data_IF_178110256331
#
_entry.id   IF_178110256331
#
_cell.length_a   1.000
_cell.length_b   1.000
_cell.length_c   1.000
_cell.angle_alpha   90.00
_cell.angle_beta   90.00
_cell.angle_gamma   90.00
#
_symmetry.space_group_name_H-M   'P 1'
#
loop_
_entity.id
_entity.type
_entity.pdbx_description
1 polymer ?
#
# COMPACT_ATOMS: atom_id res chain seq x y z
N UNK A 1 -36.21 28.16 -9.68
CA UNK A 1 -35.15 28.74 -9.99
C UNK A 1 -33.84 27.95 -9.14
N UNK A 2 -33.17 27.30 -9.64
CA UNK A 2 -32.22 26.36 -9.19
C UNK A 2 -30.93 27.21 -8.38
N UNK A 3 -30.43 27.40 -7.54
CA UNK A 3 -29.01 28.52 -7.17
C UNK A 3 -27.92 27.46 -7.55
N UNK A 4 -27.35 27.71 -8.75
CA UNK A 4 -26.25 26.75 -9.56
C UNK A 4 -24.97 27.06 -8.77
N UNK A 5 -24.72 27.96 -7.57
CA UNK A 5 -23.12 27.75 -7.03
C UNK A 5 -23.73 26.69 -5.87
N UNK A 6 -24.98 26.54 -5.58
CA UNK A 6 -25.36 25.94 -4.30
C UNK A 6 -25.12 24.16 -5.13
N UNK A 7 -26.07 24.01 -6.50
CA UNK A 7 -25.57 22.90 -7.39
C UNK A 7 -24.49 22.08 -7.60
N UNK A 8 -23.31 23.21 -7.61
CA UNK A 8 -21.46 22.89 -8.32
C UNK A 8 -21.28 22.61 -7.28
N UNK A 9 -21.45 22.97 -5.60
CA UNK A 9 -20.93 22.39 -4.84
C UNK A 9 -21.61 21.15 -4.16
N UNK A 10 -22.52 21.23 -4.75
CA UNK A 10 -22.91 20.04 -4.25
C UNK A 10 -22.46 18.76 -5.11
N UNK A 11 -22.59 18.78 -6.28
CA UNK A 11 -22.32 17.77 -7.18
C UNK A 11 -20.30 17.42 -6.50
N UNK A 12 -19.79 18.34 -6.16
CA UNK A 12 -18.39 17.93 -6.06
C UNK A 12 -18.55 17.20 -4.62
N UNK A 13 -19.29 17.82 -3.72
CA UNK A 13 -19.31 16.80 -2.24
C UNK A 13 -19.87 15.72 -2.89
N UNK A 14 -20.91 15.25 -3.55
CA UNK A 14 -21.49 13.85 -3.92
C UNK A 14 -20.47 13.15 -4.72
N UNK A 15 -19.82 13.77 -5.82
CA UNK A 15 -18.67 13.17 -6.46
C UNK A 15 -17.74 12.44 -5.57
N UNK A 16 -17.32 13.21 -4.13
CA UNK A 16 -16.32 12.71 -3.45
C UNK A 16 -17.03 11.33 -2.45
N UNK A 17 -18.17 11.67 -2.10
CA UNK A 17 -18.85 10.52 -1.05
C UNK A 17 -19.06 9.53 -2.08
N UNK A 18 -19.66 9.73 -3.28
CA UNK A 18 -19.34 8.07 -4.15
C UNK A 18 -18.07 7.79 -4.69
N UNK A 19 -17.19 8.64 -4.55
CA UNK A 19 -15.83 7.97 -4.49
C UNK A 19 -15.33 7.39 -3.36
N UNK A 20 -15.47 7.81 -2.09
CA UNK A 20 -14.99 6.84 -0.98
C UNK A 20 -16.42 5.71 -0.48
N UNK A 21 -17.65 5.76 -1.00
CA UNK A 21 -18.51 4.72 -1.42
C UNK A 21 -17.65 3.72 -2.22
N UNK A 22 -17.38 3.84 -3.25
CA UNK A 22 -17.11 2.95 -4.11
C UNK A 22 -15.73 2.90 -3.57
N UNK A 23 -14.39 2.78 -2.94
CA UNK A 23 -13.34 2.28 -2.86
C UNK A 23 -13.84 1.38 -1.48
N UNK A 24 -14.97 1.56 -0.64
CA UNK A 24 -15.61 0.70 0.40
C UNK A 24 -15.61 -0.46 -0.54
N UNK A 25 -16.97 -0.17 -1.00
CA UNK A 25 -17.59 -1.33 -2.11
C UNK A 25 -16.70 -1.86 -2.75
N UNK A 26 -15.88 -1.66 -3.29
CA UNK A 26 -15.27 -2.59 -4.33
C UNK A 26 -13.84 -3.14 -3.39
N UNK A 27 -13.49 -2.58 -1.87
CA UNK A 27 -12.37 -3.04 -1.22
C UNK A 27 -11.04 -2.46 -1.72
N UNK A 28 -11.37 -1.54 -2.64
CA UNK A 28 -10.21 -0.57 -3.13
C UNK A 28 -9.19 0.26 -2.33
N UNK A 29 -9.60 0.29 -1.35
CA UNK A 29 -9.26 1.05 -0.16
C UNK A 29 -8.06 0.78 0.89
N UNK A 30 -8.15 -0.77 0.93
CA UNK A 30 -6.38 -1.69 0.63
C UNK A 30 -5.75 -1.16 0.40
N UNK A 31 -5.59 -0.86 -1.12
CA UNK A 31 -4.48 -0.44 -1.94
C UNK A 31 -3.53 1.66 -1.37
N UNK A 32 -4.48 1.60 -0.56
CA UNK A 32 -4.37 3.23 -0.07
C UNK A 32 -4.06 3.51 1.35
N UNK A 33 -5.08 2.77 1.93
CA UNK A 33 -4.63 2.96 3.84
C UNK A 33 -4.66 1.33 4.72
N UNK A 34 -4.13 1.78 5.42
CA UNK A 34 -4.36 0.70 6.22
C UNK A 34 -5.37 0.25 7.41
N UNK A 35 -5.62 -0.54 8.02
CA UNK A 35 -7.09 -1.60 8.70
C UNK A 35 -7.60 -0.12 9.75
N UNK A 36 -6.71 0.41 10.38
CA UNK A 36 -7.05 1.06 11.35
C UNK A 36 -7.40 2.16 11.36
N UNK A 37 -7.11 2.51 9.87
CA UNK A 37 -7.74 3.99 9.18
C UNK A 37 -8.76 3.88 8.10
N UNK A 38 -8.98 2.97 8.02
CA UNK A 38 -10.27 2.46 7.01
C UNK A 38 -11.46 3.84 7.84
N UNK A 39 -11.99 3.24 9.20
CA UNK A 39 -12.93 4.61 8.96
C UNK A 39 -13.00 5.52 8.94
N UNK A 40 -12.17 6.53 8.42
CA UNK A 40 -12.00 7.58 7.67
C UNK A 40 -12.97 7.50 6.66
N UNK A 41 -12.38 6.28 5.47
CA UNK A 41 -13.51 6.26 4.82
C UNK A 41 -14.93 6.54 4.69
N UNK A 42 -15.16 5.59 5.72
CA UNK A 42 -16.60 5.48 6.10
C UNK A 42 -17.09 6.98 6.41
N UNK A 43 -16.55 7.62 7.63
CA UNK A 43 -16.70 9.08 8.20
C UNK A 43 -16.84 9.55 7.08
N UNK A 44 -15.96 10.10 6.01
CA UNK A 44 -15.77 10.78 5.04
C UNK A 44 -16.74 10.53 3.85
N UNK A 45 -16.98 9.22 3.61
CA UNK A 45 -18.66 9.03 2.91
C UNK A 45 -19.75 9.44 3.40
N UNK A 46 -20.28 9.32 4.76
CA UNK A 46 -21.42 9.85 5.64
C UNK A 46 -21.56 11.34 5.26
N UNK A 47 -20.38 11.58 6.16
CA UNK A 47 -20.30 13.18 6.39
C UNK A 47 -20.25 14.13 4.76
N UNK A 48 -19.84 13.87 3.26
CA UNK A 48 -19.82 14.52 2.95
C UNK A 48 -21.09 14.58 1.67
N UNK A 49 -21.77 13.08 2.29
CA UNK A 49 -23.18 12.83 1.40
C UNK A 49 -24.17 13.68 2.64
N UNK A 50 -23.86 13.88 3.42
CA UNK A 50 -25.04 14.90 4.41
C UNK A 50 -25.13 16.00 3.70
N UNK A 51 -23.42 16.52 3.73
CA UNK A 51 -23.03 17.51 3.05
C UNK A 51 -23.51 18.66 1.36
N UNK A 52 -23.81 17.11 0.41
CA UNK A 52 -23.97 17.53 -0.45
C UNK A 52 -25.73 17.60 -0.45
N UNK A 53 -26.68 16.46 0.56
CA UNK A 53 -27.96 16.66 0.62
C UNK A 53 -28.44 17.81 1.35
N UNK A 54 -27.35 18.42 2.05
CA UNK A 54 -27.94 20.09 3.29
C UNK A 54 -27.87 20.99 1.36
N UNK A 55 -26.40 21.08 0.81
CA UNK A 55 -26.54 21.68 -0.46
C UNK A 55 -27.88 21.53 -1.16
N UNK A 56 -28.41 20.36 -1.17
CA UNK A 56 -29.80 20.37 -2.64
C UNK A 56 -30.76 20.88 -1.49
N UNK A 57 -30.93 20.52 -0.93
CA UNK A 57 -32.00 20.78 0.00
C UNK A 57 -31.91 22.23 0.46
N UNK A 58 -31.10 23.03 0.10
CA UNK A 58 -30.96 24.71 -0.31
C UNK A 58 -31.13 25.26 -1.75
N UNK A 59 -31.77 24.57 -2.69
CA UNK A 59 -31.41 25.11 -4.20
C UNK A 59 -32.74 26.13 -4.77
N UNK A 60 -33.62 26.18 -3.82
CA UNK A 60 -34.22 27.21 -4.28
C UNK A 60 -33.50 28.92 -3.64
N UNK A 61 -32.79 29.30 -4.86
CA UNK A 61 -32.20 30.67 -5.03
C UNK A 61 -32.04 31.24 -6.10
N UNK A 62 -30.87 32.17 -6.55
CA UNK A 62 -30.69 33.01 -7.66
C UNK A 62 -30.14 32.43 -9.00
N UNK A 63 -30.47 32.65 -9.73
CA UNK A 63 -29.81 31.89 -11.30
C UNK A 63 -28.26 32.47 -11.21
N UNK A 64 -27.99 31.77 -11.59
CA UNK A 64 -26.16 31.72 -11.41
C UNK A 64 -25.50 31.20 -12.36
N UNK A 65 -24.38 32.08 -12.87
CA UNK A 65 -23.28 32.00 -14.42
C UNK A 65 -22.00 31.61 -13.50
N UNK A 66 -21.55 30.44 -13.53
CA UNK A 66 -20.22 29.63 -13.14
C UNK A 66 -19.07 31.22 -13.69
N UNK A 67 -18.49 31.50 -12.96
CA UNK A 67 -17.18 32.59 -13.42
C UNK A 67 -16.30 30.92 -13.87
N UNK A 68 -15.30 31.69 -14.75
CA UNK A 68 -13.99 31.07 -14.83
C UNK A 68 -13.53 30.13 -13.54
N UNK A 69 -13.10 31.46 -12.39
CA UNK A 69 -12.74 30.59 -11.34
C UNK A 69 -13.16 30.11 -10.61
N UNK A 70 -14.48 30.03 -10.40
CA UNK A 70 -15.76 28.44 -10.04
C UNK A 70 -15.17 27.44 -10.52
N UNK A 71 -15.17 27.19 -12.08
CA UNK A 71 -14.85 26.41 -12.75
C UNK A 71 -13.14 25.91 -12.41
N UNK A 72 -12.40 26.26 -12.54
CA UNK A 72 -10.98 26.30 -12.11
C UNK A 72 -10.98 25.57 -10.75
N UNK A 73 -11.64 26.19 -9.98
CA UNK A 73 -11.71 25.77 -8.45
C UNK A 73 -12.24 24.09 -8.59
N UNK A 74 -13.15 24.01 -9.47
CA UNK A 74 -14.05 22.57 -9.65
C UNK A 74 -13.34 21.77 -10.05
N UNK A 75 -12.71 21.81 -11.35
CA UNK A 75 -11.57 21.42 -12.25
C UNK A 75 -10.76 20.48 -10.84
N UNK A 76 -9.83 21.39 -9.85
CA UNK A 76 -8.88 21.56 -9.40
C UNK A 76 -9.32 20.28 -8.48
N UNK A 77 -10.41 20.65 -8.00
CA UNK A 77 -11.20 19.57 -6.80
C UNK A 77 -11.54 18.37 -7.29
N UNK A 78 -12.12 18.11 -8.59
CA UNK A 78 -12.35 16.72 -9.07
C UNK A 78 -10.86 16.06 -9.95
N UNK A 79 -9.37 17.01 -9.76
CA UNK A 79 -8.67 16.13 -10.93
C UNK A 79 -7.82 15.06 -9.30
N UNK A 80 -7.85 15.14 -8.29
CA UNK A 80 -7.57 13.91 -7.73
C UNK A 80 -8.56 12.64 -8.23
N UNK A 81 -9.83 12.78 -7.80
CA UNK A 81 -10.65 11.58 -8.18
C UNK A 81 -10.65 11.17 -10.06
N UNK A 82 -10.23 12.13 -11.22
CA UNK A 82 -9.70 11.80 -12.11
C UNK A 82 -8.40 10.63 -12.54
N UNK A 83 -7.52 11.25 -11.53
CA UNK A 83 -6.32 10.51 -11.77
C UNK A 83 -6.22 9.49 -11.21
N UNK A 84 -6.92 9.26 -9.69
CA UNK A 84 -7.01 7.99 -9.62
C UNK A 84 -7.91 6.45 -10.49
N UNK A 85 -8.65 7.30 -11.53
CA UNK A 85 -9.67 6.27 -12.20
C UNK A 85 -8.84 6.29 -13.38
N UNK A 86 -7.58 7.58 -13.91
CA UNK A 86 -6.92 7.68 -15.29
C UNK A 86 -5.76 7.22 -15.04
N UNK A 87 -5.17 6.60 -14.19
CA UNK A 87 -4.15 5.90 -13.88
C UNK A 87 -3.67 4.62 -12.92
N UNK A 88 -4.13 3.95 -13.59
CA UNK A 88 -4.47 2.38 -13.99
C UNK A 88 -3.31 1.64 -12.60
N UNK A 89 -3.27 0.91 -11.72
CA UNK A 89 -2.15 0.20 -10.99
C UNK A 89 -1.53 1.25 -10.07
N UNK A 90 -2.13 1.94 -9.40
CA UNK A 90 -0.75 3.11 -8.33
C UNK A 90 -0.53 2.18 -6.99
N UNK A 91 0.06 1.13 -7.22
CA UNK A 91 0.29 0.11 -6.31
C UNK A 91 1.94 0.37 -6.50
N UNK A 92 2.12 0.41 -4.54
CA UNK A 92 3.58 0.76 -4.55
C UNK A 92 4.43 -0.57 -4.84
N UNK A 93 5.38 0.01 -5.89
CA UNK A 93 6.26 -1.07 -7.06
C UNK A 93 7.67 -0.90 -6.50
N UNK A 94 8.77 -1.70 -7.13
CA UNK A 94 10.58 -1.62 -7.15
C UNK A 94 10.43 -0.71 -7.31
N UNK A 95 10.31 0.57 -7.95
CA UNK A 95 10.58 1.56 -7.86
C UNK A 95 10.32 2.99 -7.04
N UNK A 96 9.07 2.03 -6.09
CA UNK A 96 9.11 3.04 -5.05
C UNK A 96 9.97 2.39 -3.52
N UNK A 97 10.06 1.18 -3.61
CA UNK A 97 10.83 0.41 -2.80
C UNK A 97 11.87 0.82 -2.44
N UNK A 98 12.87 1.13 -3.67
CA UNK A 98 14.57 1.63 -4.03
C UNK A 98 14.02 3.05 -3.81
N UNK A 99 13.44 3.62 -3.81
CA UNK A 99 13.63 4.81 -3.20
C UNK A 99 12.95 5.49 -2.17
N UNK A 100 12.21 4.66 -1.26
CA UNK A 100 12.00 4.77 0.31
C UNK A 100 13.16 4.00 0.85
N UNK A 101 13.80 3.18 0.75
CA UNK A 101 15.05 2.58 1.06
C UNK A 101 16.00 3.46 1.12
N UNK A 102 16.47 4.54 -0.17
CA UNK A 102 17.37 5.32 0.10
C UNK A 102 17.19 6.07 0.89
N UNK A 103 15.75 6.29 0.78
CA UNK A 103 15.02 7.81 1.88
C UNK A 103 15.37 7.52 3.66
N UNK A 104 15.87 6.68 4.15
CA UNK A 104 15.79 6.32 5.09
C UNK A 104 14.88 5.38 5.62
N UNK A 105 14.29 4.93 5.16
CA UNK A 105 13.41 3.93 5.27
C UNK A 105 13.88 2.24 5.98
N UNK A 106 14.99 2.23 6.60
CA UNK A 106 15.51 1.56 8.10
C UNK A 106 15.18 2.52 9.35
N UNK A 107 15.64 3.79 8.87
CA UNK A 107 15.48 4.93 10.37
C UNK A 107 13.83 4.72 10.63
N UNK A 108 13.06 4.66 9.83
CA UNK A 108 11.68 4.70 10.17
C UNK A 108 11.14 3.15 10.66
N UNK A 109 11.62 2.01 10.26
CA UNK A 109 11.52 0.74 10.24
C UNK A 109 11.76 0.41 12.04
N UNK A 110 12.51 1.41 12.13
CA UNK A 110 13.15 1.50 13.58
C UNK A 110 11.74 1.66 14.73
N UNK A 111 11.04 2.77 14.51
CA UNK A 111 9.85 3.56 14.76
C UNK A 111 8.56 2.19 14.80
N UNK A 112 8.88 1.11 14.01
CA UNK A 112 7.45 -0.10 13.91
C UNK A 112 7.73 -1.32 15.10
N UNK A 113 6.68 -0.79 16.00
CA UNK A 113 6.85 -1.94 16.87
C UNK A 113 7.46 -3.11 16.74
N UNK A 114 7.88 -4.04 16.76
CA UNK A 114 8.72 -5.25 17.00
C UNK A 114 7.43 -6.32 16.97
N UNK A 115 7.42 -6.97 15.95
CA UNK A 115 6.64 -7.94 16.06
C UNK A 115 6.37 -9.02 17.95
N UNK A 116 5.39 -9.65 17.79
CA UNK A 116 5.54 -10.11 18.98
C UNK A 116 6.10 -11.79 18.16
N UNK A 117 7.11 -12.12 19.42
CA UNK A 117 7.26 -13.78 19.06
C UNK A 117 6.49 -14.60 19.18
N UNK A 118 6.21 -15.61 18.08
CA UNK A 118 5.72 -17.00 17.90
C UNK A 118 4.33 -16.49 17.04
N UNK A 119 4.08 -15.29 16.52
CA UNK A 119 3.42 -15.30 15.45
C UNK A 119 3.63 -16.08 14.42
N UNK A 120 2.87 -15.79 13.16
CA UNK A 120 3.51 -15.86 11.58
C UNK A 120 4.51 -15.54 10.93
N UNK A 121 5.83 -16.60 10.51
CA UNK A 121 7.02 -15.73 10.10
C UNK A 121 6.94 -14.97 8.74
N UNK A 122 6.90 -13.42 8.97
CA UNK A 122 6.42 -12.54 7.94
C UNK A 122 8.08 -12.31 7.87
N UNK A 123 8.01 -10.73 6.33
CA UNK A 123 9.07 -10.52 5.79
C UNK A 123 9.50 -9.57 7.00
N UNK A 124 8.56 -9.14 8.15
CA UNK A 124 8.94 -8.18 9.12
C UNK A 124 10.08 -8.97 10.09
N UNK A 125 9.40 -10.50 10.43
CA UNK A 125 10.58 -11.24 11.56
C UNK A 125 11.75 -10.85 11.05
N UNK A 126 11.71 -12.05 9.67
CA UNK A 126 13.08 -12.18 8.68
C UNK A 126 14.33 -11.12 9.25
N UNK A 127 13.57 -9.78 8.30
CA UNK A 127 14.16 -8.55 9.01
C UNK A 127 14.70 -8.28 9.79
N UNK A 128 14.27 -7.88 11.01
CA UNK A 128 14.47 -8.47 12.29
C UNK A 128 15.53 -8.98 12.68
N UNK A 129 15.11 -10.49 12.78
CA UNK A 129 15.99 -11.20 12.70
C UNK A 129 17.40 -11.44 12.04
N UNK A 130 17.59 -10.68 11.17
CA UNK A 130 19.24 -10.83 10.26
C UNK A 130 19.63 -9.22 11.25
N UNK A 131 19.01 -8.41 11.89
CA UNK A 131 19.61 -7.56 12.72
C UNK A 131 20.29 -7.94 13.94
N UNK A 132 19.13 -8.77 14.42
CA UNK A 132 19.32 -9.32 16.25
C UNK A 132 19.39 -10.67 16.08
N UNK A 133 20.34 -11.33 16.66
CA UNK A 133 20.30 -12.65 16.70
C UNK A 133 19.61 -13.08 18.35
N UNK A 134 19.22 -12.23 19.14
CA UNK A 134 18.43 -12.27 20.56
C UNK A 134 16.69 -12.36 19.82
N UNK A 135 16.64 -11.43 18.77
CA UNK A 135 15.33 -11.31 17.96
C UNK A 135 14.85 -12.80 17.15
N UNK A 136 15.75 -13.26 16.51
CA UNK A 136 15.56 -14.45 16.13
C UNK A 136 15.45 -15.66 16.54
N UNK A 137 16.16 -15.98 17.96
CA UNK A 137 16.02 -16.75 18.98
C UNK A 137 14.44 -16.71 19.21
N UNK A 138 14.32 -15.48 19.78
CA UNK A 138 12.94 -15.22 20.65
C UNK A 138 11.73 -15.94 19.50
N UNK A 139 12.08 -15.33 18.16
CA UNK A 139 10.83 -15.31 16.85
C UNK A 139 11.07 -16.65 16.27
N UNK A 140 11.88 -17.76 16.77
CA UNK A 140 11.76 -19.03 16.38
C UNK A 140 12.38 -18.88 14.57
N UNK A 141 13.15 -17.96 14.38
CA UNK A 141 14.11 -17.73 12.89
C UNK A 141 15.38 -18.36 12.72
N UNK A 142 15.03 -19.49 12.18
CA UNK A 142 16.58 -20.35 12.47
C UNK A 142 17.05 -20.70 11.13
N UNK A 143 18.33 -21.11 10.97
CA UNK A 143 19.01 -21.60 9.54
C UNK A 143 18.27 -22.91 9.31
N UNK A 144 17.53 -23.00 8.09
CA UNK A 144 16.58 -24.19 7.49
C UNK A 144 15.59 -24.53 7.52
N UNK A 145 15.21 -22.50 8.37
CA UNK A 145 13.92 -23.12 8.30
C UNK A 145 12.86 -22.68 7.20
N UNK A 146 11.78 -23.61 7.18
CA UNK A 146 10.74 -23.57 5.72
C UNK A 146 9.82 -22.25 5.80
N UNK A 147 9.81 -21.73 5.18
CA UNK A 147 8.83 -20.17 4.78
C UNK A 147 8.10 -20.66 3.69
N UNK A 148 7.11 -19.52 3.50
CA UNK A 148 6.11 -19.34 2.73
C UNK A 148 5.60 -17.70 2.49
N UNK A 149 6.42 -17.03 1.46
CA UNK A 149 6.15 -15.98 1.52
C UNK A 149 5.60 -15.22 0.45
N UNK A 150 4.73 -14.15 0.14
CA UNK A 150 4.59 -13.85 -0.61
C UNK A 150 4.21 -12.13 -1.31
N UNK A 151 4.99 -11.52 -2.16
CA UNK A 151 5.29 -10.20 -2.38
C UNK A 151 5.77 -9.74 -3.80
N UNK A 152 6.24 -8.96 -3.81
CA UNK A 152 6.75 -8.59 -5.26
C UNK A 152 8.11 -8.33 -5.75
N UNK A 153 9.03 -8.92 -6.79
CA UNK A 153 10.27 -9.07 -7.13
C UNK A 153 10.53 -7.62 -7.47
N UNK A 154 12.02 -7.54 -6.50
CA UNK A 154 12.55 -5.79 -6.56
C UNK A 154 14.53 -6.74 -7.26
N UNK A 155 15.41 -5.85 -7.63
CA UNK A 155 16.18 -6.44 -7.72
C UNK A 155 17.22 -5.30 -7.19
N UNK A 156 17.88 -6.14 -5.85
CA UNK A 156 19.01 -5.63 -4.80
C UNK A 156 20.35 -5.00 -6.04
N UNK A 157 21.47 -4.46 -5.10
CA UNK A 157 22.77 -4.67 -6.06
C UNK A 157 23.14 -6.15 -5.71
N UNK A 158 24.33 -6.13 -7.09
CA UNK A 158 24.47 -7.65 -7.40
C UNK A 158 25.22 -8.06 -5.40
N UNK A 159 24.63 -9.49 -5.60
CA UNK A 159 25.32 -9.97 -4.68
C UNK A 159 25.07 -11.58 -4.87
N UNK A 160 24.26 -12.64 -3.86
CA UNK A 160 24.25 -13.92 -3.79
C UNK A 160 22.88 -13.97 -4.28
N UNK A 161 22.34 -13.12 -3.99
CA UNK A 161 20.70 -13.41 -4.64
C UNK A 161 20.21 -12.97 -5.65
N UNK A 162 19.31 -14.17 -6.58
CA UNK A 162 18.68 -13.84 -7.53
C UNK A 162 18.07 -12.68 -8.10
N UNK A 163 17.22 -12.26 -7.00
CA UNK A 163 16.27 -11.56 -6.68
C UNK A 163 15.91 -10.92 -5.37
N UNK A 164 14.95 -9.86 -4.93
CA UNK A 164 14.62 -10.07 -3.66
C UNK A 164 12.91 -9.96 -4.07
N UNK A 165 12.50 -10.58 -2.77
CA UNK A 165 11.30 -10.36 -2.57
C UNK A 165 10.66 -9.43 -1.85
N UNK A 166 9.92 -8.25 -2.11
CA UNK A 166 9.86 -7.46 -1.32
C UNK A 166 7.99 -7.10 -1.08
N UNK A 167 7.91 -6.20 0.17
CA UNK A 167 6.85 -6.28 0.55
C UNK A 167 6.28 -5.21 1.19
N UNK A 168 5.45 -3.81 1.30
CA UNK A 168 5.54 -2.77 2.24
C UNK A 168 4.90 -3.21 3.12
N UNK A 169 5.09 -2.46 4.16
CA UNK A 169 4.50 -2.67 5.43
C UNK A 169 3.66 -1.21 5.89
N UNK A 170 2.77 -0.74 6.08
CA UNK A 170 1.37 0.26 6.48
C UNK A 170 1.21 0.04 7.02
N UNK A 171 1.52 1.69 8.13
CA UNK A 171 0.87 1.71 9.65
C UNK A 171 -0.70 2.75 9.15
N UNK A 172 -0.95 3.61 8.70
CA UNK A 172 -1.77 4.24 8.05
C UNK A 172 -2.32 4.49 6.67
N UNK A 173 -1.11 4.33 5.84
CA UNK A 173 -2.06 5.08 4.35
C UNK A 173 -0.42 4.70 3.59
N UNK A 174 -0.55 4.32 2.36
CA UNK A 174 0.44 4.45 1.50
C UNK A 174 1.67 4.87 1.23
N UNK A 175 1.19 6.34 2.16
CA UNK A 175 2.42 7.38 1.90
C UNK A 175 3.45 7.04 3.06
N UNK A 176 3.46 6.03 4.30
CA UNK A 176 3.94 6.22 5.10
C UNK A 176 4.62 4.18 4.99
N UNK A 177 4.34 4.16 3.98
CA UNK A 177 4.73 2.36 3.79
C UNK A 177 6.18 2.23 3.67
N UNK A 178 6.66 1.13 4.33
CA UNK A 178 7.88 0.92 4.46
C UNK A 178 8.36 -0.01 4.00
N UNK A 179 8.94 -0.47 3.03
CA UNK A 179 9.43 -1.76 2.20
C UNK A 179 10.08 -2.81 3.31
N UNK A 180 9.94 -4.04 3.07
CA UNK A 180 10.73 -5.09 3.52
C UNK A 180 10.99 -5.97 2.96
N UNK A 181 12.00 -6.59 2.42
CA UNK A 181 12.61 -7.27 1.54
C UNK A 181 13.39 -8.57 1.97
N UNK A 182 13.16 -9.74 1.58
CA UNK A 182 13.60 -10.68 1.83
C UNK A 182 14.27 -11.19 0.27
N UNK A 183 16.18 -11.03 0.10
CA UNK A 183 16.58 -11.84 -0.62
C UNK A 183 16.33 -13.58 -1.06
N UNK A 184 16.47 -13.80 -2.40
CA UNK A 184 15.88 -15.35 -3.05
C UNK A 184 17.19 -15.49 -3.79
N UNK A 185 17.41 -16.72 -3.33
CA UNK A 185 18.43 -17.69 -3.86
C UNK A 185 17.45 -18.17 -5.05
N UNK A 186 18.21 -18.23 -6.31
CA UNK A 186 16.88 -19.23 -7.42
C UNK A 186 18.07 -19.83 -8.30
N UNK A 187 17.68 -20.89 -8.59
CA UNK A 187 18.62 -21.77 -9.79
C UNK A 187 18.21 -21.58 -10.64
N UNK A 188 16.89 -20.94 -11.13
CA UNK A 188 16.46 -20.76 -12.44
C UNK A 188 15.31 -19.26 -11.79
N UNK A 189 15.14 -18.51 -12.60
CA UNK A 189 14.14 -17.78 -12.82
C UNK A 189 14.27 -16.19 -12.32
N UNK A 190 15.10 -15.52 -12.94
CA UNK A 190 15.42 -14.05 -13.03
C UNK A 190 13.98 -13.81 -13.73
N UNK A 191 12.99 -12.71 -12.80
CA UNK A 191 11.54 -11.93 -13.08
C UNK A 191 11.75 -10.69 -13.14
N UNK A 192 11.30 -10.16 -14.00
CA UNK A 192 10.72 -8.72 -14.08
C UNK A 192 10.30 -8.28 -12.69
N UNK A 193 10.88 -6.54 -12.20
CA UNK A 193 10.51 -5.96 -11.18
C UNK A 193 8.82 -6.15 -11.42
N UNK A 194 8.58 -6.18 -10.38
CA UNK A 194 6.90 -5.73 -10.15
C UNK A 194 5.79 -6.87 -10.22
N UNK A 195 6.76 -8.20 -10.55
CA UNK A 195 6.44 -9.63 -10.56
C UNK A 195 5.73 -9.99 -9.04
N UNK A 196 4.62 -10.12 -8.84
CA UNK A 196 3.98 -11.33 -7.96
C UNK A 196 4.19 -12.72 -7.83
N UNK A 197 4.61 -13.03 -6.74
CA UNK A 197 5.08 -14.36 -6.69
C UNK A 197 4.86 -14.87 -4.93
N UNK A 198 4.45 -15.50 -5.06
CA UNK A 198 4.71 -16.70 -3.59
C UNK A 198 6.04 -17.43 -3.74
N UNK A 199 6.65 -17.54 -3.04
CA UNK A 199 8.04 -17.77 -3.29
C UNK A 199 8.27 -19.34 -1.62
N UNK A 200 8.25 -20.51 -2.16
CA UNK A 200 8.47 -21.26 -0.92
C UNK A 200 9.75 -21.91 -0.81
N UNK A 201 10.57 -22.12 0.31
CA UNK A 201 12.11 -22.34 0.21
C UNK A 201 12.11 -22.45 1.45
N UNK A 202 13.70 -22.78 1.89
CA UNK A 202 14.42 -22.60 3.91
C UNK A 202 15.13 -21.23 3.53
N UNK A 203 15.35 -20.67 4.80
CA UNK A 203 16.21 -19.70 5.00
C UNK A 203 17.35 -20.17 5.35
N UNK A 204 18.35 -19.56 4.71
CA UNK A 204 19.79 -19.61 5.14
C UNK A 204 20.66 -18.45 5.69
N UNK A 205 21.08 -19.04 6.69
CA UNK A 205 21.90 -17.36 7.66
C UNK A 205 23.30 -17.35 6.57
N UNK A 206 23.58 -15.95 6.20
CA UNK A 206 24.65 -15.84 6.02
C UNK A 206 25.06 -14.68 6.62
N UNK A 207 26.28 -14.06 6.42
CA UNK A 207 26.67 -12.80 7.33
C UNK A 207 26.02 -11.65 7.13
N UNK A 208 25.54 -11.39 6.29
CA UNK A 208 24.38 -10.18 6.10
C UNK A 208 22.67 -10.14 6.99
N UNK A 209 22.48 -11.97 6.68
CA UNK A 209 21.14 -11.70 7.49
C UNK A 209 20.62 -13.18 6.87
N UNK A 210 19.27 -13.27 6.20
CA UNK A 210 18.61 -14.42 6.00
C UNK A 210 18.53 -14.51 4.61
N UNK A 211 18.63 -15.27 3.78
CA UNK A 211 18.43 -15.50 1.90
C UNK A 211 17.28 -16.79 2.18
N UNK A 212 16.77 -16.58 1.07
CA UNK A 212 15.44 -17.84 1.07
C UNK A 212 16.23 -18.76 -0.09
N UNK A 213 16.35 -19.54 -0.10
CA UNK A 213 16.68 -20.55 -1.06
C UNK A 213 15.33 -21.21 -1.30
N UNK A 214 15.04 -20.81 -2.12
CA UNK A 214 13.47 -21.33 -2.86
C UNK A 214 13.63 -22.74 -3.42
N UNK A 215 12.65 -23.02 -3.49
CA UNK A 215 12.48 -24.49 -3.39
C UNK A 215 11.20 -24.55 -4.73
N UNK A 216 10.30 -23.55 -4.26
CA UNK A 216 9.15 -23.24 -4.79
C UNK A 216 8.52 -21.74 -5.21
N UNK A 217 8.98 -21.49 -6.88
CA UNK A 217 8.65 -19.82 -7.09
C UNK A 217 7.55 -20.12 -8.22
N UNK A 218 5.97 -19.39 -6.99
CA UNK A 218 5.01 -19.15 -8.14
C UNK A 218 4.29 -18.05 -8.67
N UNK A 219 4.52 -17.70 -9.52
CA UNK A 219 3.83 -16.06 -10.03
C UNK A 219 2.12 -16.17 -9.82
N UNK A 220 2.26 -14.81 -8.76
CA UNK A 220 0.16 -14.84 -9.20
C UNK A 220 0.09 -13.44 -9.49
N UNK A 221 -1.68 -12.94 -9.60
CA UNK A 221 -1.70 -12.07 -10.06
C UNK A 221 -1.41 -11.32 -8.69
N UNK A 222 -1.73 -9.73 -8.40
CA UNK A 222 -1.50 -8.96 -7.34
C UNK A 222 -2.36 -9.44 -6.43
N UNK A 223 -2.07 -9.33 -5.11
CA UNK A 223 -3.31 -9.46 -3.97
C UNK A 223 -4.04 -8.60 -3.74
N UNK A 224 -5.05 -8.78 -3.46
CA UNK A 224 -6.43 -7.83 -3.08
C UNK A 224 -5.72 -6.23 -1.99
N UNK A 225 -5.56 -7.27 -0.93
CA UNK A 225 -4.24 -6.80 -0.25
C UNK A 225 -2.65 -7.04 0.07
N UNK A 226 -1.90 -5.86 -0.65
CA UNK A 226 -0.61 -5.79 -1.12
C UNK A 226 0.07 -5.61 0.06
N UNK A 227 -0.07 -4.78 1.39
CA UNK A 227 0.48 -4.30 2.25
C UNK A 227 0.52 -5.40 3.89
N UNK A 228 1.68 -5.41 4.53
CA UNK A 228 1.65 -5.99 5.93
C UNK A 228 1.11 -4.74 6.80
N UNK A 229 0.66 -5.17 7.86
CA UNK A 229 0.26 -4.23 8.93
C UNK A 229 1.06 -4.56 10.25
#
# INVERSE_FOLDING_TARGET
MIDGRRALRGSVLASWAAFFGWLWLTGEVTRYLGPRTYWVVVFGCITLSLAALGHLWGLRGRPFAPTRADLWGTALLLLPLIAVIVIPDAQLGAQAASRKASAGGFAAAALIPLPEPGGEISFREIDYSSESEEYAASAGVVDGLSVELTGFVTHPEPGEATFSLTRFYVSCCAADAIPFSVPVAATRGDRPDDTWATVAGRLRRIASGFVLDATRIEPIAPPRDPYLY
#
